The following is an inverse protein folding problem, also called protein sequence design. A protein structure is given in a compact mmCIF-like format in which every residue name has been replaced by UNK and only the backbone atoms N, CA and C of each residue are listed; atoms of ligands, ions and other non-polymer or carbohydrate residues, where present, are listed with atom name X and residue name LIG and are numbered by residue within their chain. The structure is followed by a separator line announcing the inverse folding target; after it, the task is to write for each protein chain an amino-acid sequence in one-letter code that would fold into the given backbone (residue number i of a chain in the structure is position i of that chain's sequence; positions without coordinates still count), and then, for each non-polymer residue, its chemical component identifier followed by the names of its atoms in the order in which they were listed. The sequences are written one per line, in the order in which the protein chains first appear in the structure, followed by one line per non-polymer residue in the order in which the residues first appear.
data_IF_746864719253
#
_entry.id   IF_746864719253
#
_cell.length_a   1.000
_cell.length_b   1.000
_cell.length_c   1.000
_cell.angle_alpha   90.00
_cell.angle_beta   90.00
_cell.angle_gamma   90.00
#
_symmetry.space_group_name_H-M   'P 1'
#
loop_
_entity.id
_entity.type
_entity.pdbx_description
1 polymer ?
#
# COMPACT_ATOMS: atom_id res chain seq x y z
N UNK A 1 -16.58 13.25 13.72
CA UNK A 1 -16.11 13.60 15.16
C UNK A 1 -14.60 13.55 15.05
N UNK A 2 -14.02 14.22 16.40
CA UNK A 2 -13.17 14.59 16.98
C UNK A 2 -11.99 13.55 16.79
N UNK A 3 -10.54 13.87 16.53
CA UNK A 3 -10.11 12.82 16.64
C UNK A 3 -9.30 12.20 17.90
N UNK A 4 -9.45 10.76 18.22
CA UNK A 4 -9.42 10.32 19.04
C UNK A 4 -7.12 10.54 19.47
N UNK A 5 -7.40 11.10 20.69
CA UNK A 5 -5.53 11.13 21.02
C UNK A 5 -5.70 10.25 21.50
N UNK A 6 -4.38 9.28 21.32
CA UNK A 6 -3.41 8.39 21.88
C UNK A 6 -2.06 8.53 22.28
N UNK A 7 -1.57 9.36 23.46
CA UNK A 7 -0.26 9.75 23.75
C UNK A 7 -0.24 11.31 22.63
N UNK A 8 1.10 11.51 21.74
CA UNK A 8 1.13 12.51 21.21
C UNK A 8 0.86 12.31 19.28
N UNK A 9 -0.11 11.26 19.42
CA UNK A 9 -0.60 11.55 17.76
C UNK A 9 -2.05 11.26 18.20
N UNK A 10 -2.71 11.72 17.06
CA UNK A 10 -3.95 11.44 16.52
C UNK A 10 -4.59 10.41 15.99
N UNK A 11 -5.61 10.10 15.81
CA UNK A 11 -6.00 9.17 15.23
C UNK A 11 -7.83 9.61 14.62
N UNK A 12 -7.89 9.24 13.32
CA UNK A 12 -9.12 9.90 12.73
C UNK A 12 -9.52 8.48 11.87
N UNK A 13 -10.67 8.55 11.73
CA UNK A 13 -11.59 7.47 10.35
C UNK A 13 -12.44 8.74 9.81
N UNK A 14 -12.41 8.13 8.55
CA UNK A 14 -13.20 9.11 7.31
C UNK A 14 -13.79 8.05 6.30
N UNK A 15 -14.68 8.72 5.59
CA UNK A 15 -14.99 7.69 4.19
C UNK A 15 -15.04 9.03 3.43
N UNK A 16 -14.67 8.89 1.70
CA UNK A 16 -15.13 9.61 1.31
C UNK A 16 -15.73 8.70 -0.42
N UNK A 17 -15.79 9.51 -0.82
CA UNK A 17 -16.20 9.13 -2.42
C UNK A 17 -15.06 9.25 -3.61
N UNK A 18 -14.80 8.49 -4.23
CA UNK A 18 -13.99 8.13 -5.94
C UNK A 18 -14.53 8.40 -6.49
N UNK A 19 -14.20 9.38 -8.03
CA UNK A 19 -14.97 8.94 -9.22
C UNK A 19 -13.17 9.31 -9.80
N UNK A 20 -13.02 8.39 -10.64
CA UNK A 20 -11.89 8.14 -11.34
C UNK A 20 -12.15 8.76 -12.70
N UNK A 21 -12.39 9.49 -13.10
CA UNK A 21 -12.92 10.31 -14.12
C UNK A 21 -14.44 10.53 -14.22
N UNK A 22 -14.40 12.40 -14.71
CA UNK A 22 -16.03 12.59 -14.73
C UNK A 22 -16.70 12.04 -15.15
N UNK A 23 -16.57 11.20 -16.36
CA UNK A 23 -17.31 10.52 -17.38
C UNK A 23 -17.61 9.12 -17.08
N UNK A 24 -16.90 8.63 -15.94
CA UNK A 24 -17.42 7.26 -15.31
C UNK A 24 -18.59 7.67 -14.45
N UNK A 25 -19.44 6.58 -14.56
CA UNK A 25 -20.86 6.77 -13.88
C UNK A 25 -20.73 6.23 -12.44
N UNK A 26 -19.67 5.39 -12.41
CA UNK A 26 -19.28 4.74 -10.50
C UNK A 26 -18.88 5.23 -9.70
N UNK A 27 -19.01 5.96 -8.63
CA UNK A 27 -17.94 5.94 -7.73
C UNK A 27 -17.87 4.80 -6.61
N UNK A 28 -16.42 4.57 -5.94
CA UNK A 28 -15.81 3.80 -5.02
C UNK A 28 -15.60 4.36 -3.79
N UNK A 29 -16.06 3.97 -2.50
CA UNK A 29 -16.11 4.25 -1.39
C UNK A 29 -14.58 3.96 -1.37
N UNK A 30 -13.90 5.22 -0.71
CA UNK A 30 -12.72 5.42 0.52
C UNK A 30 -12.80 5.25 1.47
N UNK A 31 -12.55 4.34 2.55
CA UNK A 31 -12.72 4.43 3.73
C UNK A 31 -10.87 4.43 4.24
N UNK A 32 -10.75 5.87 5.03
CA UNK A 32 -9.55 5.83 5.53
C UNK A 32 -9.15 5.91 6.89
N UNK A 33 -8.15 5.37 7.48
CA UNK A 33 -7.49 5.13 8.88
C UNK A 33 -6.01 5.90 8.96
N UNK A 34 -6.58 7.27 9.78
CA UNK A 34 -5.00 7.82 9.84
C UNK A 34 -4.27 8.26 11.16
N UNK A 35 -2.75 7.73 11.13
CA UNK A 35 -2.63 8.34 12.47
C UNK A 35 -1.91 9.50 12.07
N UNK A 36 -1.59 10.48 12.64
CA UNK A 36 -0.59 11.79 13.10
C UNK A 36 -0.23 12.41 14.16
N UNK A 37 0.93 12.81 13.95
CA UNK A 37 0.77 14.07 15.11
C UNK A 37 0.45 14.82 16.11
N UNK A 38 0.09 14.93 16.83
CA UNK A 38 -0.64 15.98 17.63
C UNK A 38 -0.75 17.31 17.04
N UNK A 39 1.10 17.62 16.73
CA UNK A 39 1.88 18.78 16.48
C UNK A 39 1.49 18.99 15.27
N UNK A 40 0.77 18.19 14.13
CA UNK A 40 0.46 18.70 12.59
C UNK A 40 1.48 18.60 12.00
N UNK A 41 2.55 18.08 12.12
CA UNK A 41 4.17 18.23 11.56
C UNK A 41 4.88 17.40 11.02
N UNK A 42 3.81 16.43 10.53
CA UNK A 42 4.37 14.77 9.98
C UNK A 42 5.32 14.82 8.54
N UNK A 43 6.41 14.50 9.27
CA UNK A 43 8.12 14.51 8.48
C UNK A 43 7.49 13.84 7.02
N UNK A 44 6.53 12.82 6.91
CA UNK A 44 6.05 12.15 5.63
C UNK A 44 4.93 11.43 6.07
N UNK A 45 4.38 10.60 5.12
CA UNK A 45 3.25 10.06 5.23
C UNK A 45 3.76 8.01 4.50
N UNK A 46 3.12 7.26 5.67
CA UNK A 46 2.96 5.51 5.23
C UNK A 46 1.70 6.14 4.65
N UNK A 47 1.65 5.07 3.44
CA UNK A 47 0.36 4.84 2.96
C UNK A 47 -0.28 3.53 2.92
N UNK A 48 -0.45 2.29 3.54
CA UNK A 48 -0.43 1.03 3.61
C UNK A 48 -2.30 1.12 2.85
N UNK A 49 -1.70 0.54 1.35
CA UNK A 49 -2.81 0.07 0.59
C UNK A 49 -3.72 -1.35 0.66
N UNK A 50 -5.00 -1.47 0.92
CA UNK A 50 -4.97 -2.79 1.06
C UNK A 50 -7.16 -2.51 0.26
N UNK A 51 -6.79 -3.67 -0.65
CA UNK A 51 -8.25 -3.85 -1.33
C UNK A 51 -9.18 -4.76 -0.64
N UNK A 52 -10.58 -4.69 -0.82
CA UNK A 52 -11.16 -5.98 0.00
C UNK A 52 -12.69 -5.20 -1.05
N UNK A 53 -12.79 -6.11 -1.47
CA UNK A 53 -13.79 -7.16 -1.86
C UNK A 53 -15.30 -6.34 -0.99
N UNK A 54 -16.29 -6.19 -1.93
CA UNK A 54 -17.39 -5.91 -0.80
C UNK A 54 -18.57 -6.65 -1.77
N UNK A 55 -19.46 -7.59 -1.34
CA UNK A 55 -20.55 -8.15 -2.03
C UNK A 55 -21.49 -6.79 -2.29
N UNK A 56 -22.95 -7.06 -3.11
CA UNK A 56 -23.76 -5.97 -3.28
C UNK A 56 -24.26 -5.88 -2.43
N UNK A 57 -24.30 -4.62 -1.71
CA UNK A 57 -25.11 -3.72 -1.02
C UNK A 57 -26.57 -3.58 -1.53
N UNK A 58 -27.75 -4.45 -1.73
CA UNK A 58 -28.94 -4.03 -3.28
C UNK A 58 -29.96 -3.04 -2.20
N UNK A 59 -29.47 -2.43 -1.04
CA UNK A 59 -30.39 -1.76 0.23
C UNK A 59 -29.59 -0.45 0.48
N UNK A 60 -28.52 -0.18 -0.43
CA UNK A 60 -27.85 0.76 -0.46
C UNK A 60 -28.75 2.68 0.10
N UNK A 61 -29.36 2.89 -0.80
CA UNK A 61 -30.11 4.16 -0.70
C UNK A 61 -31.01 3.64 0.18
N UNK A 62 -32.23 2.91 0.61
CA UNK A 62 -32.52 2.59 1.71
C UNK A 62 -31.67 2.81 3.13
N UNK A 63 -30.90 2.02 2.91
CA UNK A 63 -30.22 2.17 4.36
C UNK A 63 -29.45 3.63 4.80
N UNK A 64 -28.75 3.93 3.75
CA UNK A 64 -28.44 5.30 3.44
C UNK A 64 -29.57 6.86 4.01
N UNK A 65 -30.34 6.25 3.53
CA UNK A 65 -31.62 7.44 4.05
C UNK A 65 -32.13 7.11 5.33
N UNK A 66 -32.05 5.93 6.26
CA UNK A 66 -32.65 5.17 7.12
C UNK A 66 -31.51 5.98 8.36
N UNK A 67 -29.96 5.60 7.67
CA UNK A 67 -28.92 5.99 8.69
C UNK A 67 -29.23 7.93 8.92
N UNK A 68 -29.38 8.57 8.02
CA UNK A 68 -29.82 9.90 8.03
C UNK A 68 -31.31 10.22 8.82
N UNK A 69 -32.26 9.71 8.67
CA UNK A 69 -33.08 9.61 9.67
C UNK A 69 -33.48 9.11 10.75
N UNK A 70 -32.37 7.97 10.92
CA UNK A 70 -31.47 7.91 12.85
C UNK A 70 -30.46 8.20 13.38
N UNK A 71 -30.18 9.36 12.41
CA UNK A 71 -28.57 10.48 13.10
C UNK A 71 -27.66 8.66 13.42
N UNK A 72 -27.91 7.78 12.52
CA UNK A 72 -26.67 6.80 12.76
C UNK A 72 -25.33 7.33 11.48
N UNK A 73 -24.26 7.09 12.09
CA UNK A 73 -23.05 6.95 11.47
C UNK A 73 -22.97 5.12 11.02
N UNK A 74 -23.72 5.00 9.72
CA UNK A 74 -23.15 3.84 9.27
C UNK A 74 -22.12 3.87 8.16
N UNK A 75 -21.00 3.35 8.63
CA UNK A 75 -19.73 2.76 7.43
C UNK A 75 -20.79 1.44 6.87
N UNK A 76 -20.59 1.62 5.49
CA UNK A 76 -21.63 1.31 4.71
C UNK A 76 -20.33 -0.71 4.60
N UNK A 77 -19.33 -0.80 5.23
CA UNK A 77 -18.61 -1.98 5.78
C UNK A 77 -17.88 -1.13 6.74
N UNK A 78 -18.04 -2.14 7.86
CA UNK A 78 -17.11 -1.95 9.05
C UNK A 78 -15.58 -2.78 8.87
N UNK A 79 -14.92 -2.05 7.93
CA UNK A 79 -13.42 -2.65 7.64
C UNK A 79 -12.28 -1.89 8.52
N UNK A 80 -11.46 -2.39 9.04
CA UNK A 80 -10.89 -1.88 9.84
C UNK A 80 -9.36 -2.54 9.64
N UNK A 81 -8.59 -2.44 8.58
CA UNK A 81 -7.40 -2.47 8.03
C UNK A 81 -6.59 -2.32 9.23
N UNK A 82 -6.76 -1.18 9.76
CA UNK A 82 -5.07 -1.04 11.19
C UNK A 82 -5.67 -2.37 12.21
N UNK A 83 -6.52 -3.15 12.31
CA UNK A 83 -6.49 -4.37 13.16
C UNK A 83 -5.35 -5.48 12.57
N UNK A 84 -4.85 -5.36 11.47
CA UNK A 84 -4.53 -6.23 11.40
C UNK A 84 -2.82 -5.90 10.64
N UNK A 85 -3.04 -4.63 10.29
CA UNK A 85 -1.84 -3.80 9.90
C UNK A 85 -1.31 -2.71 10.20
N UNK A 86 -1.11 -2.78 11.47
CA UNK A 86 -0.52 -1.74 12.41
C UNK A 86 0.95 -1.55 12.62
N UNK A 87 1.43 -1.03 12.14
CA UNK A 87 2.88 -0.43 12.17
C UNK A 87 3.28 0.68 12.94
N UNK A 88 2.30 1.22 13.64
CA UNK A 88 2.36 2.75 14.05
C UNK A 88 3.00 2.53 14.97
N UNK A 89 3.99 1.81 15.29
CA UNK A 89 4.76 2.06 16.58
C UNK A 89 6.17 2.30 15.69
N UNK A 90 5.85 2.29 14.50
CA UNK A 90 7.46 2.39 13.71
C UNK A 90 7.87 3.77 12.98
N UNK A 91 6.31 4.43 12.74
CA UNK A 91 5.95 5.49 12.47
C UNK A 91 5.70 6.55 13.41
N UNK A 92 5.63 6.56 15.19
CA UNK A 92 5.68 7.49 15.99
C UNK A 92 7.26 8.00 16.15
N UNK A 93 8.25 7.10 16.40
CA UNK A 93 9.39 7.99 16.93
C UNK A 93 10.25 8.84 15.39
N UNK A 94 10.01 8.60 14.00
CA UNK A 94 10.42 9.14 13.36
C UNK A 94 9.29 10.36 13.09
N UNK A 95 8.21 10.11 13.65
CA UNK A 95 7.52 11.79 13.70
C UNK A 95 7.10 11.45 11.94
N UNK A 96 6.02 10.15 11.29
CA UNK A 96 6.01 10.22 10.30
C UNK A 96 4.55 9.87 10.42
N UNK A 97 3.20 10.49 9.66
CA UNK A 97 1.82 10.17 9.94
C UNK A 97 1.69 8.37 9.09
N UNK A 98 0.77 7.88 9.51
CA UNK A 98 0.18 6.64 9.29
C UNK A 98 -0.84 6.21 8.23
N UNK A 99 -0.96 6.08 7.40
CA UNK A 99 -2.41 5.76 6.89
C UNK A 99 -3.13 4.45 6.60
N UNK A 100 -3.88 3.79 6.61
CA UNK A 100 -4.52 2.49 5.96
C UNK A 100 -5.72 2.99 5.35
N UNK A 101 -5.76 2.80 3.55
CA UNK A 101 -6.64 3.00 2.86
C UNK A 101 -7.13 2.02 2.03
N UNK A 102 -8.58 1.73 1.89
CA UNK A 102 -9.57 1.15 2.15
C UNK A 102 -10.05 1.23 0.79
N UNK A 103 -10.25 0.71 -0.72
CA UNK A 103 -10.85 0.58 -1.45
C UNK A 103 -12.29 -0.27 -1.54
N UNK A 104 -13.18 0.62 -1.60
CA UNK A 104 -14.63 -0.81 -1.44
C UNK A 104 -15.36 -0.85 -2.85
N UNK A 105 -14.80 -1.90 -3.81
CA UNK A 105 -14.99 -2.03 -5.39
C UNK A 105 -16.41 -2.84 -5.12
N UNK A 106 -17.73 -3.14 -5.82
CA UNK A 106 -18.64 -3.79 -6.09
C UNK A 106 -18.54 -4.88 -6.76
N UNK A 107 -18.31 -6.07 -6.06
CA UNK A 107 -18.22 -7.28 -6.46
C UNK A 107 -18.88 -7.59 -7.61
N UNK A 108 -18.17 -8.31 -9.06
CA UNK A 108 -19.24 -8.40 -9.96
C UNK A 108 -18.68 -10.11 -10.54
N UNK A 109 -20.07 -10.88 -10.00
CA UNK A 109 -20.16 -12.13 -9.89
C UNK A 109 -19.89 -12.63 -11.17
N UNK A 110 -19.77 -11.64 -12.18
CA UNK A 110 -19.65 -12.05 -14.08
C UNK A 110 -18.06 -11.94 -14.53
N UNK A 111 -17.73 -10.80 -13.58
CA UNK A 111 -16.15 -10.32 -14.01
C UNK A 111 -15.13 -10.09 -12.63
N UNK A 112 -15.17 -11.50 -11.74
CA UNK A 112 -14.57 -10.92 -10.19
C UNK A 112 -12.90 -11.10 -10.03
N UNK A 113 -12.82 -10.86 -11.32
CA UNK A 113 -11.29 -11.03 -11.80
C UNK A 113 -10.75 -9.09 -11.95
N UNK A 114 -11.79 -7.88 -12.23
CA UNK A 114 -11.44 -6.77 -12.14
C UNK A 114 -11.11 -6.73 -10.99
N UNK A 115 -11.16 -7.14 -9.41
CA UNK A 115 -10.32 -6.56 -8.12
C UNK A 115 -10.10 -7.37 -7.61
N UNK A 116 -8.67 -8.71 -8.12
CA UNK A 116 -8.14 -9.45 -7.97
C UNK A 116 -6.50 -8.73 -8.48
N UNK A 117 -4.84 -8.81 -7.64
CA UNK A 117 -3.96 -7.86 -7.13
C UNK A 117 -3.33 -7.78 -8.72
N UNK A 118 -3.80 -8.13 -9.95
CA UNK A 118 -3.45 -7.67 -11.30
C UNK A 118 -4.40 -6.33 -11.63
N UNK A 119 -5.02 -6.31 -10.99
CA UNK A 119 -5.79 -5.19 -11.22
C UNK A 119 -5.07 -3.40 -10.59
N UNK A 120 -4.10 -2.16 -11.37
CA UNK A 120 -3.90 -1.02 -10.73
C UNK A 120 -5.04 -0.69 -9.75
N UNK A 121 -5.99 -0.40 -10.25
CA UNK A 121 -6.93 0.65 -9.99
C UNK A 121 -7.26 1.12 -8.24
N UNK A 122 -6.90 0.31 -6.97
CA UNK A 122 -6.50 -0.02 -5.68
C UNK A 122 -5.86 0.62 -5.33
N UNK A 123 -4.49 0.61 -6.08
CA UNK A 123 -2.75 1.37 -5.90
C UNK A 123 -2.78 2.89 -6.58
N UNK A 124 -4.05 2.65 -7.51
CA UNK A 124 -4.36 4.18 -8.39
C UNK A 124 -5.23 4.68 -7.24
N UNK A 125 -6.27 4.31 -6.32
CA UNK A 125 -6.75 4.73 -5.21
C UNK A 125 -5.85 5.17 -4.15
N UNK A 126 -5.40 4.16 -3.54
CA UNK A 126 -4.51 4.58 -2.98
C UNK A 126 -3.26 5.71 -2.97
N UNK A 127 -2.65 5.99 -4.20
CA UNK A 127 -1.98 7.28 -4.54
C UNK A 127 -3.61 8.57 -4.26
N UNK A 128 -4.51 8.42 -5.26
CA UNK A 128 -4.99 9.37 -4.85
C UNK A 128 -5.75 9.84 -3.38
N UNK A 129 -5.78 9.04 -2.67
CA UNK A 129 -6.24 9.25 -0.93
C UNK A 129 -4.81 9.83 -0.46
N UNK A 130 -3.46 9.77 -1.24
CA UNK A 130 -2.80 9.91 -0.43
C UNK A 130 -2.30 11.48 -0.39
N UNK A 131 -2.46 11.74 -2.31
CA UNK A 131 -2.89 13.42 -2.39
C UNK A 131 -4.16 13.83 -1.66
N UNK A 132 -5.23 13.60 -1.08
CA UNK A 132 -5.89 14.17 -0.52
C UNK A 132 -5.45 14.60 1.05
N UNK A 133 -4.87 13.35 1.43
CA UNK A 133 -4.11 13.59 2.57
C UNK A 133 -3.46 14.43 2.79
N UNK A 134 -2.46 14.63 1.75
CA UNK A 134 -1.77 15.55 1.70
C UNK A 134 -2.03 17.42 1.67
N UNK A 135 -3.20 17.08 0.72
CA UNK A 135 -3.92 18.45 0.23
C UNK A 135 -4.82 19.20 1.42
N UNK A 136 -5.52 18.22 1.87
CA UNK A 136 -6.78 18.84 2.75
C UNK A 136 -6.68 17.82 4.47
N UNK A 137 -5.84 16.81 4.38
CA UNK A 137 -5.35 16.26 5.90
C UNK A 137 -6.54 15.44 6.08
N UNK A 138 -6.71 15.10 7.57
CA UNK A 138 -7.97 14.00 8.31
C UNK A 138 -8.88 14.46 8.07
N UNK A 139 -9.93 14.57 6.93
CA UNK A 139 -11.11 15.27 7.11
C UNK A 139 -11.90 14.68 5.82
N UNK A 140 -13.47 14.90 5.92
CA UNK A 140 -14.55 14.22 4.84
C UNK A 140 -14.98 16.27 4.36
N UNK A 141 -14.69 17.41 5.09
CA UNK A 141 -15.41 18.37 4.89
C UNK A 141 -14.28 19.35 4.23
N UNK A 142 -14.04 18.90 2.96
CA UNK A 142 -12.36 20.03 2.64
C UNK A 142 -13.29 20.86 1.66
N UNK A 143 -14.61 21.27 1.95
CA UNK A 143 -15.63 22.53 1.38
C UNK A 143 -15.30 23.32 2.65
N UNK A 144 -15.08 23.29 3.63
CA UNK A 144 -14.74 24.09 5.13
C UNK A 144 -12.72 24.42 5.46
N UNK A 145 -12.57 25.37 5.10
CA UNK A 145 -11.40 26.19 5.06
C UNK A 145 -10.99 25.84 6.57
N UNK A 146 -11.86 26.18 7.82
CA UNK A 146 -11.49 26.01 9.13
C UNK A 146 -11.43 24.60 9.27
N UNK A 147 -12.25 23.86 8.61
CA UNK A 147 -11.75 22.12 9.27
C UNK A 147 -10.96 21.32 8.41
N UNK A 148 -10.70 21.82 7.39
CA UNK A 148 -8.95 21.37 6.43
C UNK A 148 -8.05 22.04 7.72
N UNK A 149 -7.94 23.40 7.58
CA UNK A 149 -7.03 24.21 8.36
C UNK A 149 -6.73 23.20 9.68
N UNK A 150 -7.72 22.68 10.23
CA UNK A 150 -7.51 21.94 11.52
C UNK A 150 -7.29 20.51 11.07
N UNK A 151 -7.21 20.01 9.64
CA UNK A 151 -6.88 18.29 9.81
C UNK A 151 -5.79 18.33 8.95
N UNK A 152 -5.27 18.92 8.19
CA UNK A 152 -3.75 19.02 7.74
C UNK A 152 -2.67 18.97 9.13
N UNK A 153 -2.08 17.99 8.37
CA UNK A 153 -1.03 17.48 9.77
C UNK A 153 0.54 17.24 9.32
N UNK A 154 0.24 16.98 7.88
CA UNK A 154 1.32 16.88 6.65
C UNK A 154 2.27 18.12 6.58
N UNK A 155 3.56 18.12 6.73
CA UNK A 155 5.00 19.47 6.47
C UNK A 155 5.16 19.16 5.01
N UNK A 156 4.63 18.34 4.72
CA UNK A 156 5.61 17.82 2.86
C UNK A 156 4.78 16.85 2.20
N UNK A 157 4.68 16.56 1.05
CA UNK A 157 3.74 15.74 0.23
C UNK A 157 4.79 14.13 0.24
N UNK A 158 5.79 14.07 1.09
CA UNK A 158 6.86 12.81 0.74
C UNK A 158 5.52 11.13 0.90
N UNK A 159 5.85 10.64 0.38
CA UNK A 159 4.77 9.45 0.91
C UNK A 159 5.50 7.76 0.66
N UNK A 160 5.41 7.04 1.48
CA UNK A 160 6.02 5.71 1.09
C UNK A 160 4.97 4.77 1.05
N UNK A 161 4.44 3.93 0.54
CA UNK A 161 3.76 2.96 -0.19
C UNK A 161 3.55 1.89 0.07
N UNK A 162 2.69 1.51 0.91
CA UNK A 162 3.47 -0.36 1.31
C UNK A 162 1.73 -1.12 1.20
N UNK A 163 2.57 -2.27 1.51
CA UNK A 163 1.06 -3.45 1.14
C UNK A 163 1.69 -4.72 1.43
N UNK A 164 0.72 -5.12 1.48
CA UNK A 164 0.58 -7.22 1.87
C UNK A 164 -0.48 -7.42 0.83
N UNK A 165 0.34 -8.79 0.52
CA UNK A 165 -0.58 -9.30 -0.63
C UNK A 165 -0.94 -8.93 -2.13
N UNK A 166 -2.00 -8.52 -2.18
CA UNK A 166 -2.64 -7.94 -3.13
C UNK A 166 -2.32 -6.81 -2.93
N UNK A 167 -2.61 -6.16 -1.83
CA UNK A 167 -1.91 -4.62 -1.34
C UNK A 167 -0.59 -4.42 -1.78
N UNK A 168 0.35 -5.36 -1.62
CA UNK A 168 1.87 -5.07 -1.64
C UNK A 168 2.35 -5.05 -3.46
N UNK A 169 1.36 -5.39 -4.10
CA UNK A 169 1.04 -5.13 -5.52
C UNK A 169 0.49 -3.71 -5.98
N UNK A 170 -0.87 -3.59 -5.25
CA UNK A 170 -0.87 -2.16 -5.79
C UNK A 170 -0.25 -1.30 -5.46
N UNK A 171 1.06 -1.18 -4.26
CA UNK A 171 1.88 -0.47 -3.29
C UNK A 171 2.66 0.08 -4.84
N UNK A 172 3.06 -0.83 -5.35
CA UNK A 172 3.50 -0.58 -7.18
C UNK A 172 3.27 0.58 -8.09
N UNK A 173 1.37 0.21 -8.55
CA UNK A 173 1.04 1.16 -8.62
C UNK A 173 1.28 2.60 -8.01
N UNK A 174 0.87 2.72 -7.06
CA UNK A 174 0.54 3.75 -6.41
C UNK A 174 2.14 4.42 -6.33
N UNK A 175 3.06 3.53 -6.52
CA UNK A 175 4.23 4.58 -6.28
C UNK A 175 4.87 5.21 -8.06
N UNK A 176 4.20 4.54 -8.80
CA UNK A 176 4.33 5.33 -10.21
C UNK A 176 4.24 6.96 -10.12
N UNK A 177 3.53 7.24 -9.15
CA UNK A 177 3.27 8.55 -9.46
C UNK A 177 1.83 9.29 -10.72
N UNK A 178 1.98 10.58 -9.97
CA UNK A 178 0.39 11.03 -10.91
C UNK A 178 0.88 10.94 -12.39
N UNK A 179 1.69 11.16 -12.59
CA UNK A 179 1.79 11.61 -14.35
C UNK A 179 1.91 10.47 -14.87
N UNK A 180 2.40 9.02 -14.77
CA UNK A 180 2.82 8.10 -15.10
C UNK A 180 1.13 7.65 -15.10
N UNK A 181 0.09 7.31 -14.00
CA UNK A 181 -0.81 7.00 -14.19
C UNK A 181 -1.39 7.21 -14.52
N UNK A 182 -1.79 8.86 -14.63
CA UNK A 182 -2.34 9.26 -15.96
C UNK A 182 -2.59 9.14 -17.57
N UNK A 183 -1.07 8.84 -17.63
CA UNK A 183 -0.01 8.51 -18.82
C UNK A 183 -1.03 6.90 -19.16
N UNK A 184 -0.63 6.32 -18.41
CA UNK A 184 -1.43 4.85 -18.21
C UNK A 184 -2.73 4.64 -18.69
N UNK A 185 -3.63 5.84 -17.62
CA UNK A 185 -4.72 5.43 -18.08
C UNK A 185 -5.00 5.88 -19.27
N UNK A 186 -4.53 7.20 -19.96
CA UNK A 186 -4.82 7.46 -21.28
C UNK A 186 -4.35 6.35 -22.68
N UNK A 187 -3.54 5.49 -21.93
CA UNK A 187 -2.87 4.61 -23.14
C UNK A 187 -3.88 3.16 -23.19
N UNK A 188 -4.30 3.06 -21.90
CA UNK A 188 -5.21 2.20 -21.37
C UNK A 188 -6.75 1.66 -21.48
N UNK A 189 -6.77 3.06 -22.24
CA UNK A 189 -8.35 3.64 -22.07
C UNK A 189 -9.12 3.36 -20.52
N UNK A 190 -8.23 3.23 -20.00
CA UNK A 190 -8.67 3.00 -17.95
C UNK A 190 -8.46 4.63 -17.71
N UNK A 191 -9.07 5.87 -18.28
CA UNK A 191 -8.53 7.37 -17.48
C UNK A 191 -8.55 7.41 -16.02
N UNK A 192 -7.44 8.27 -15.59
CA UNK A 192 -7.20 8.61 -14.29
C UNK A 192 -7.21 10.22 -14.26
N UNK A 193 -8.61 10.71 -13.85
CA UNK A 193 -8.18 12.09 -13.53
C UNK A 193 -9.07 12.37 -12.26
N UNK A 194 -8.59 11.72 -11.17
CA UNK A 194 -9.53 11.23 -9.52
C UNK A 194 -10.02 12.97 -9.41
N UNK A 195 -11.67 12.59 -8.73
CA UNK A 195 -11.59 13.44 -7.89
C UNK A 195 -13.07 13.00 -6.72
N UNK A 196 -12.61 13.67 -5.99
CA UNK A 196 -13.67 13.07 -4.69
C UNK A 196 -14.49 13.63 -4.14
N UNK A 197 -15.39 13.38 -3.74
CA UNK A 197 -16.78 13.61 -2.86
C UNK A 197 -17.13 13.24 -1.59
N UNK A 198 -17.22 14.33 -1.07
CA UNK A 198 -18.28 13.85 0.19
C UNK A 198 -19.13 12.71 0.24
N UNK A 199 -19.72 12.22 1.37
CA UNK A 199 -21.03 11.63 1.39
C UNK A 199 -22.34 12.09 1.88
N UNK A 200 -22.37 13.30 1.89
CA UNK A 200 -23.51 14.23 1.99
C UNK A 200 -24.87 14.12 0.91
N UNK A 201 -25.61 14.22 1.17
CA UNK A 201 -27.13 14.01 0.18
C UNK A 201 -26.77 14.87 -1.39
N UNK A 202 -26.16 16.10 -1.31
CA UNK A 202 -25.90 16.77 -2.26
C UNK A 202 -24.45 16.44 -2.25
N UNK A 203 -23.35 16.02 -2.83
CA UNK A 203 -22.36 15.99 -2.39
C UNK A 203 -21.23 17.06 -3.27
N UNK A 204 -20.80 17.70 -2.25
CA UNK A 204 -19.37 18.38 -3.10
C UNK A 204 -18.09 17.52 -3.48
N UNK A 205 -17.61 18.41 -4.30
CA UNK A 205 -16.28 17.44 -4.91
C UNK A 205 -15.24 18.51 -5.13
N UNK A 206 -14.02 17.83 -5.14
CA UNK A 206 -12.98 18.81 -5.06
C UNK A 206 -12.73 18.98 -6.95
N UNK A 207 -11.73 19.61 -6.80
CA UNK A 207 -10.82 19.97 -8.55
C UNK A 207 -10.32 18.19 -8.69
N UNK A 208 -10.37 18.18 -9.77
CA UNK A 208 -9.65 17.02 -10.61
C UNK A 208 -8.11 17.03 -10.16
N UNK A 209 -7.36 15.94 -10.00
CA UNK A 209 -5.99 15.97 -9.58
C UNK A 209 -4.90 16.51 -10.21
N UNK A 210 -5.36 16.92 -11.77
CA UNK A 210 -4.95 17.40 -12.81
C UNK A 210 -4.42 18.54 -12.36
N UNK A 211 -5.70 19.25 -11.94
CA UNK A 211 -5.74 20.97 -11.51
C UNK A 211 -4.75 21.04 -9.89
N UNK A 212 -4.23 20.26 -9.50
CA UNK A 212 -3.29 20.09 -8.29
C UNK A 212 -2.11 20.80 -8.55
N UNK A 213 -1.49 22.07 -7.73
CA UNK A 213 0.09 21.79 -7.76
C UNK A 213 0.42 20.67 -7.48
N UNK A 214 1.76 20.07 -7.51
CA UNK A 214 2.95 19.29 -7.50
C UNK A 214 3.11 18.84 -5.97
N UNK A 215 3.10 20.22 -4.86
CA UNK A 215 3.01 20.37 -3.47
C UNK A 215 2.03 19.99 -2.93
N UNK A 216 0.84 19.90 -3.97
CA UNK A 216 -0.28 19.16 -2.99
C UNK A 216 -0.53 17.77 -3.22
N UNK A 217 -0.32 17.48 -4.62
CA UNK A 217 -0.04 15.92 -4.90
C UNK A 217 0.85 14.89 -4.22
N UNK A 218 0.62 13.67 -3.76
CA UNK A 218 1.68 12.70 -3.11
C UNK A 218 3.02 12.81 -3.67
N UNK A 219 4.18 12.53 -3.27
CA UNK A 219 5.51 12.40 -3.78
C UNK A 219 5.68 11.35 -3.49
N UNK A 220 5.69 10.39 -4.56
CA UNK A 220 6.19 8.67 -3.64
C UNK A 220 8.04 9.21 -3.31
N UNK A 221 8.14 8.29 -2.05
CA UNK A 221 9.49 8.34 -1.41
C UNK A 221 10.00 7.16 -1.65
N UNK A 222 9.31 6.08 -2.07
CA UNK A 222 9.46 4.86 -1.53
C UNK A 222 8.80 3.87 -2.22
N UNK A 223 8.74 2.29 -1.75
CA UNK A 223 7.85 1.11 -2.13
C UNK A 223 8.31 0.21 -1.16
N UNK A 224 7.17 -0.50 -0.02
CA UNK A 224 7.62 -1.57 0.48
C UNK A 224 6.59 -2.89 -0.12
N UNK A 225 6.87 -3.63 -0.07
CA UNK A 225 6.01 -5.16 -0.82
C UNK A 225 6.26 -6.23 -0.03
N UNK A 226 5.27 -6.18 1.15
CA UNK A 226 5.10 -7.54 1.51
C UNK A 226 4.21 -8.59 1.13
N UNK A 227 5.22 -9.57 0.88
CA UNK A 227 4.70 -11.07 0.08
C UNK A 227 3.54 -10.69 -1.28
N UNK A 228 4.14 -9.40 -2.20
CA UNK A 228 3.11 -9.25 -3.38
C UNK A 228 2.22 -10.22 -4.11
N UNK A 229 1.27 -9.95 -4.31
CA UNK A 229 0.44 -11.13 -5.04
C UNK A 229 -0.32 -10.58 -6.21
N UNK A 230 0.04 -10.86 -6.98
CA UNK A 230 -0.68 -10.32 -8.75
C UNK A 230 -1.45 -11.34 -9.15
N UNK A 231 -2.34 -10.98 -9.73
CA UNK A 231 -3.14 -12.21 -10.33
C UNK A 231 -3.45 -11.76 -11.52
N UNK A 232 -2.48 -11.91 -12.85
CA UNK A 232 -2.98 -11.36 -14.23
C UNK A 232 -3.75 -12.08 -15.36
N UNK A 233 -4.49 -11.65 -15.90
CA UNK A 233 -4.97 -12.39 -16.73
C UNK A 233 -4.51 -11.88 -17.98
N UNK A 234 -3.73 -12.67 -18.89
CA UNK A 234 -3.41 -12.48 -20.10
C UNK A 234 -4.55 -12.01 -21.14
N UNK A 235 -5.75 -12.30 -21.29
CA UNK A 235 -6.80 -12.17 -21.93
C UNK A 235 -7.35 -11.05 -21.89
N UNK A 236 -7.25 -10.13 -20.69
CA UNK A 236 -8.19 -9.02 -20.77
C UNK A 236 -7.18 -7.81 -20.73
N UNK A 237 -5.59 -8.03 -21.15
CA UNK A 237 -4.78 -6.47 -20.84
C UNK A 237 -4.73 -5.76 -19.93
N UNK A 238 -4.99 -6.22 -18.59
CA UNK A 238 -5.10 -5.45 -17.62
C UNK A 238 -3.88 -6.68 -16.94
N UNK A 239 -2.81 -5.56 -16.21
CA UNK A 239 -1.88 -5.97 -15.54
C UNK A 239 -0.98 -5.28 -14.89
N UNK A 240 0.10 -5.47 -13.65
CA UNK A 240 0.67 -4.96 -12.99
C UNK A 240 1.86 -4.42 -13.60
N UNK A 241 2.40 -5.07 -14.88
CA UNK A 241 3.81 -5.17 -15.41
C UNK A 241 3.84 -3.76 -15.71
N UNK A 242 3.49 -3.08 -16.25
CA UNK A 242 3.31 -1.52 -17.25
C UNK A 242 4.00 -0.52 -16.18
N UNK A 243 3.44 -0.73 -14.37
CA UNK A 243 3.99 -0.26 -13.00
C UNK A 243 5.30 -0.45 -13.08
N UNK A 244 5.06 -2.05 -12.94
CA UNK A 244 6.97 -2.93 -12.42
C UNK A 244 7.93 -2.03 -13.51
N UNK A 245 7.26 -1.99 -14.97
CA UNK A 245 8.84 -1.40 -15.83
C UNK A 245 8.71 0.21 -15.81
N UNK A 246 7.71 0.92 -15.28
CA UNK A 246 8.42 2.35 -15.33
C UNK A 246 9.08 2.10 -13.96
N UNK A 247 8.95 1.35 -12.61
CA UNK A 247 9.37 1.64 -11.78
C UNK A 247 11.14 1.16 -11.62
N UNK A 248 10.80 0.15 -12.53
CA UNK A 248 12.54 -0.26 -12.71
C UNK A 248 13.53 1.24 -13.06
N UNK A 249 12.85 1.94 -13.87
CA UNK A 249 13.53 2.72 -14.52
C UNK A 249 13.75 4.04 -12.98
N UNK A 250 13.31 3.75 -12.17
CA UNK A 250 12.66 5.20 -10.86
C UNK A 250 13.93 5.22 -10.31
N UNK A 251 14.69 6.38 -10.25
CA UNK A 251 15.59 6.37 -9.04
C UNK A 251 14.89 6.41 -7.24
N UNK A 252 14.18 5.46 -7.19
CA UNK A 252 13.22 5.51 -5.85
C UNK A 252 13.72 3.99 -4.86
N UNK A 253 13.75 4.01 -3.54
CA UNK A 253 14.13 2.83 -3.24
C UNK A 253 13.04 2.10 -3.00
N UNK A 254 13.03 0.47 -3.51
CA UNK A 254 12.46 -0.18 -3.05
C UNK A 254 12.57 -1.54 -2.93
N UNK A 255 11.82 -2.25 -2.22
CA UNK A 255 11.72 -3.20 -0.98
C UNK A 255 10.89 -4.37 -1.16
N UNK A 256 10.78 -5.59 -1.57
CA UNK A 256 9.90 -6.82 -1.75
C UNK A 256 10.49 -7.65 -0.68
N UNK A 257 9.78 -7.59 0.17
CA UNK A 257 9.63 -8.89 1.57
C UNK A 257 9.02 -10.30 0.94
N UNK A 258 9.59 -11.28 1.13
CA UNK A 258 9.07 -12.74 0.43
C UNK A 258 9.09 -13.75 1.84
N UNK A 259 8.18 -14.19 2.30
CA UNK A 259 8.08 -15.48 2.74
C UNK A 259 8.54 -16.74 2.25
N UNK A 260 9.14 -18.00 2.85
CA UNK A 260 9.87 -18.73 1.90
C UNK A 260 8.65 -20.24 1.93
N UNK A 261 7.34 -19.81 2.96
CA UNK A 261 6.65 -20.99 2.82
C UNK A 261 5.16 -19.90 1.76
N UNK A 262 5.14 -18.72 1.51
CA UNK A 262 4.21 -18.03 0.56
C UNK A 262 4.16 -19.00 -0.37
N UNK A 263 2.65 -19.95 -0.15
CA UNK A 263 2.70 -19.96 -1.70
C UNK A 263 1.30 -19.02 -2.32
N UNK A 264 0.90 -18.18 -1.94
CA UNK A 264 0.28 -16.99 -2.61
C UNK A 264 1.10 -16.33 -3.17
N UNK A 265 2.25 -15.40 -2.86
CA UNK A 265 2.96 -15.19 -3.42
C UNK A 265 4.16 -15.78 -4.75
N UNK A 266 4.45 -17.16 -4.64
CA UNK A 266 5.92 -17.65 -4.93
C UNK A 266 4.91 -18.77 -5.98
N UNK A 267 3.73 -19.36 -5.65
CA UNK A 267 2.94 -20.16 -6.62
C UNK A 267 1.44 -19.65 -7.35
N UNK A 268 1.20 -19.48 -6.45
CA UNK A 268 -0.49 -19.04 -7.16
C UNK A 268 -0.52 -17.74 -7.70
N UNK A 269 0.60 -16.67 -7.04
CA UNK A 269 0.22 -15.35 -7.87
C UNK A 269 0.63 -15.39 -9.41
N UNK A 270 0.51 -15.00 -10.79
CA UNK A 270 0.71 -14.86 -11.69
C UNK A 270 0.97 -13.44 -12.21
N UNK A 271 2.40 -13.02 -12.72
CA UNK A 271 3.89 -13.74 -12.38
C UNK A 271 3.44 -14.26 -10.75
N UNK A 272 4.68 -15.18 -10.28
CA UNK A 272 5.04 -15.32 -9.25
C UNK A 272 5.74 -13.87 -8.44
N UNK A 273 5.68 -14.12 -7.71
CA UNK A 273 6.55 -12.74 -6.75
C UNK A 273 7.98 -12.87 -6.66
N UNK A 274 8.53 -14.19 -7.28
CA UNK A 274 9.83 -14.38 -7.09
C UNK A 274 10.37 -15.98 -7.77
N UNK A 275 11.18 -15.94 -7.72
CA UNK A 275 11.58 -17.57 -8.44
C UNK A 275 12.93 -17.88 -8.11
N UNK A 276 13.30 -18.81 -7.75
CA UNK A 276 14.84 -19.14 -8.25
C UNK A 276 15.15 -19.50 -9.19
N UNK A 277 13.97 -19.79 -10.02
CA UNK A 277 14.69 -20.44 -11.39
C UNK A 277 15.10 -18.85 -12.36
N UNK A 278 16.08 -18.33 -12.98
CA UNK A 278 16.27 -17.48 -13.68
C UNK A 278 15.66 -17.19 -15.13
N UNK A 279 15.23 -17.96 -15.69
CA UNK A 279 14.22 -18.03 -16.63
C UNK A 279 12.99 -17.92 -16.58
N UNK A 280 12.36 -17.89 -15.19
CA UNK A 280 11.31 -17.63 -14.97
C UNK A 280 10.84 -15.97 -14.58
N UNK A 281 9.96 -15.61 -15.29
CA UNK A 281 9.73 -14.01 -15.23
C UNK A 281 8.92 -13.85 -13.87
N UNK A 282 9.06 -12.93 -13.01
CA UNK A 282 8.49 -12.77 -11.42
C UNK A 282 8.35 -11.21 -11.54
N UNK A 283 7.55 -11.37 -10.72
CA UNK A 283 7.27 -9.46 -10.12
C UNK A 283 8.84 -9.18 -9.99
N UNK A 284 9.37 -9.85 -9.02
CA UNK A 284 10.45 -8.91 -8.95
C UNK A 284 11.54 -9.08 -10.38
N UNK A 285 11.79 -9.79 -11.21
CA UNK A 285 12.30 -9.46 -12.26
C UNK A 285 11.39 -8.29 -13.12
N UNK A 286 10.43 -8.12 -13.10
CA UNK A 286 10.04 -6.88 -13.74
C UNK A 286 10.34 -5.44 -13.32
N UNK A 287 10.40 -5.72 -11.82
CA UNK A 287 10.91 -4.53 -10.93
C UNK A 287 12.63 -4.12 -11.21
N UNK A 288 13.01 -5.36 -11.59
CA UNK A 288 14.91 -5.08 -11.35
C UNK A 288 15.24 -4.51 -12.38
N UNK A 289 14.45 -4.78 -13.53
CA UNK A 289 14.64 -4.60 -15.15
C UNK A 289 16.12 -5.22 -15.83
N UNK A 290 16.17 -4.56 -16.82
CA UNK A 290 17.48 -5.18 -17.45
C UNK A 290 18.65 -4.45 -17.24
N UNK A 291 19.57 -5.27 -16.89
CA UNK A 291 20.38 -4.40 -16.77
C UNK A 291 21.07 -3.87 -15.25
N UNK A 292 19.99 -4.19 -14.18
CA UNK A 292 20.64 -3.63 -12.53
C UNK A 292 20.53 -2.50 -12.14
N UNK A 293 20.07 -1.67 -13.07
CA UNK A 293 19.77 0.13 -12.43
C UNK A 293 18.64 0.39 -11.69
N UNK A 294 18.18 -0.90 -11.60
CA UNK A 294 16.70 -0.29 -10.37
C UNK A 294 17.18 -0.67 -9.23
N UNK A 295 16.48 0.42 -8.46
CA UNK A 295 16.71 0.68 -6.65
C UNK A 295 15.79 -0.42 -6.04
N UNK A 296 14.93 -1.26 -6.71
CA UNK A 296 14.59 -2.36 -5.84
C UNK A 296 15.19 -3.60 -5.66
N UNK A 297 15.38 -3.98 -4.28
CA UNK A 297 15.84 -4.78 -3.52
C UNK A 297 14.87 -5.93 -3.39
N UNK A 298 15.53 -7.18 -2.95
CA UNK A 298 14.14 -8.37 -2.58
C UNK A 298 14.88 -9.01 -1.57
N UNK A 299 13.98 -9.87 -0.72
CA UNK A 299 14.76 -10.36 0.34
C UNK A 299 14.07 -11.64 1.20
N UNK A 300 14.12 -12.98 1.04
CA UNK A 300 13.36 -13.83 1.45
C UNK A 300 13.63 -14.32 3.19
N UNK A 301 12.51 -14.52 3.42
CA UNK A 301 12.45 -14.71 5.20
C UNK A 301 12.70 -16.38 5.10
N UNK A 302 13.33 -16.80 5.57
CA UNK A 302 13.73 -18.36 5.98
C UNK A 302 11.74 -18.75 7.13
N UNK A 303 11.47 -19.96 6.56
CA UNK A 303 10.13 -19.99 7.45
C UNK A 303 8.65 -18.86 7.52
N UNK A 304 8.96 -18.20 6.45
CA UNK A 304 8.16 -16.69 6.53
C UNK A 304 6.81 -16.88 5.83
N UNK A 305 5.79 -16.84 6.02
CA UNK A 305 4.51 -17.28 5.67
C UNK A 305 3.72 -16.22 4.87
N UNK A 306 2.72 -16.32 4.33
CA UNK A 306 1.60 -14.86 3.42
C UNK A 306 1.15 -14.03 4.77
N UNK A 307 1.12 -15.03 5.64
CA UNK A 307 0.11 -13.96 6.69
C UNK A 307 1.29 -13.49 8.08
N UNK A 308 2.35 -13.72 8.38
CA UNK A 308 3.28 -13.20 9.28
C UNK A 308 3.52 -11.95 9.67
N UNK A 309 3.60 -11.35 8.40
CA UNK A 309 3.48 -9.37 8.45
C UNK A 309 2.12 -9.27 9.68
N UNK A 310 0.93 -10.20 9.30
CA UNK A 310 -0.48 -9.08 10.39
C UNK A 310 0.23 -8.99 11.67
N UNK A 311 -0.38 -7.93 12.15
CA UNK A 311 -0.21 -7.98 13.65
C UNK A 311 -1.15 -8.94 14.61
N UNK A 312 -2.27 -9.16 13.84
CA UNK A 312 -3.19 -10.32 14.65
C UNK A 312 -3.57 -11.29 13.21
N UNK A 313 -4.27 -12.39 13.54
CA UNK A 313 -4.76 -13.61 13.27
C UNK A 313 -5.80 -12.83 11.97
N UNK A 314 -5.60 -13.62 10.92
CA UNK A 314 -6.49 -13.13 9.87
C UNK A 314 -7.47 -14.48 9.39
N UNK A 315 -8.77 -14.62 9.12
CA UNK A 315 -8.76 -16.25 8.90
C UNK A 315 -8.68 -16.49 7.29
N UNK A 316 -8.80 -15.21 6.65
CA UNK A 316 -8.59 -15.38 4.99
C UNK A 316 -7.21 -16.05 4.73
N UNK A 317 -6.54 -14.79 4.95
CA UNK A 317 -4.84 -15.12 5.43
C UNK A 317 -4.37 -16.39 5.47
N UNK A 318 -4.94 -17.02 6.63
CA UNK A 318 -4.55 -18.18 7.28
C UNK A 318 -4.45 -19.22 6.14
N UNK A 319 -5.58 -19.18 5.37
CA UNK A 319 -6.14 -19.93 4.27
C UNK A 319 -5.05 -19.85 3.24
N UNK A 320 -4.67 -19.15 2.99
CA UNK A 320 -3.07 -18.67 1.60
C UNK A 320 -2.05 -19.47 2.43
N UNK A 321 -1.84 -19.24 3.64
CA UNK A 321 -0.89 -20.08 4.35
C UNK A 321 -0.90 -21.86 4.16
N UNK A 322 -2.23 -22.43 3.74
CA UNK A 322 -2.45 -23.60 3.88
C UNK A 322 -2.60 -24.19 2.66
N UNK A 323 -2.20 -23.13 1.33
CA UNK A 323 -2.30 -23.98 0.22
C UNK A 323 -1.42 -24.76 0.10
N UNK A 324 -2.39 -25.59 -1.24
CA UNK A 324 -2.04 -27.10 -2.16
C UNK A 324 -0.35 -26.64 -2.43
N UNK A 325 0.17 -25.84 -2.72
CA UNK A 325 1.64 -26.17 -3.18
C UNK A 325 2.76 -26.84 -2.80
N UNK A 326 2.74 -26.85 -1.68
CA UNK A 326 3.39 -27.90 -0.45
C UNK A 326 4.74 -27.22 -0.46
N UNK A 327 4.85 -25.82 -0.27
CA UNK A 327 6.51 -25.23 0.02
C UNK A 327 6.31 -25.31 2.19
N UNK A 328 7.18 -25.35 1.99
CA UNK A 328 7.35 -25.61 3.68
C UNK A 328 6.75 -26.82 4.15
N UNK A 329 5.94 -27.83 3.47
CA UNK A 329 5.21 -28.98 4.22
C UNK A 329 5.74 -29.36 5.58
N UNK A 330 6.82 -29.82 5.67
CA UNK A 330 7.70 -29.88 7.02
C UNK A 330 7.85 -29.26 7.85
N UNK A 331 7.59 -27.41 7.53
CA UNK A 331 8.20 -26.03 8.69
C UNK A 331 6.83 -26.08 8.96
N UNK A 332 6.93 -25.42 10.50
CA UNK A 332 6.34 -24.45 11.07
C UNK A 332 6.46 -22.95 10.77
N UNK A 333 5.79 -22.22 9.46
CA UNK A 333 5.68 -20.93 9.33
C UNK A 333 5.63 -19.96 10.49
N UNK A 334 6.33 -18.81 10.15
CA UNK A 334 5.60 -17.82 11.26
C UNK A 334 4.04 -17.37 10.98
N UNK A 335 3.44 -16.78 12.67
CA UNK A 335 2.28 -16.82 12.19
C UNK A 335 1.92 -15.26 12.76
N UNK A 336 0.70 -14.74 12.52
CA UNK A 336 0.42 -13.27 12.82
C UNK A 336 1.07 -13.25 14.03
N UNK A 337 1.18 -11.53 14.31
CA UNK A 337 1.64 -11.28 15.67
C UNK A 337 3.22 -11.64 15.86
N UNK A 338 3.81 -12.86 15.16
CA UNK A 338 4.84 -13.44 15.59
C UNK A 338 6.56 -12.80 15.30
N UNK A 339 7.53 -13.05 15.10
CA UNK A 339 8.82 -12.91 14.14
C UNK A 339 8.61 -11.88 12.96
N UNK A 340 7.79 -12.20 11.72
CA UNK A 340 8.03 -11.50 11.02
C UNK A 340 7.05 -10.27 11.16
N UNK A 341 5.81 -9.62 11.77
CA UNK A 341 5.38 -8.83 12.37
C UNK A 341 6.49 -7.97 13.31
N UNK A 342 7.57 -8.41 14.03
CA UNK A 342 8.19 -7.62 14.51
C UNK A 342 9.87 -7.01 14.00
N UNK A 343 9.97 -7.82 12.96
CA UNK A 343 10.72 -7.82 11.89
C UNK A 343 10.07 -6.53 10.68
N UNK A 344 8.92 -6.34 10.47
CA UNK A 344 8.19 -5.57 9.62
C UNK A 344 8.47 -4.17 10.71
N UNK A 345 8.26 -4.12 11.67
CA UNK A 345 8.28 -3.09 12.65
C UNK A 345 9.99 -2.72 13.02
N UNK A 346 10.60 -3.06 12.72
CA UNK A 346 12.00 -2.57 12.81
C UNK A 346 12.19 -2.06 11.49
N UNK A 347 12.00 -2.91 10.33
CA UNK A 347 12.69 -2.68 9.11
C UNK A 347 11.70 -0.70 8.86
N UNK A 348 10.53 -1.24 8.61
CA UNK A 348 9.76 0.13 8.69
C UNK A 348 10.22 1.47 9.66
N UNK A 349 10.76 1.06 11.14
CA UNK A 349 11.24 2.63 11.64
C UNK A 349 12.66 2.84 11.33
N UNK A 350 13.57 1.39 10.80
CA UNK A 350 14.51 1.89 9.84
C UNK A 350 14.54 2.54 8.45
N UNK A 351 13.58 1.76 7.97
CA UNK A 351 13.43 2.96 6.26
C UNK A 351 12.65 4.02 6.80
N UNK A 352 11.86 4.18 7.53
CA UNK A 352 11.57 5.53 7.53
C UNK A 352 12.66 6.81 8.68
N UNK A 353 13.50 6.59 9.41
CA UNK A 353 14.47 6.69 9.92
C UNK A 353 15.46 7.05 9.03
N UNK A 354 15.47 6.60 7.89
CA UNK A 354 16.81 6.93 6.84
C UNK A 354 15.73 7.86 5.58
N UNK A 355 14.93 7.78 5.45
CA UNK A 355 13.93 8.83 4.58
C UNK A 355 13.56 9.71 5.26
N UNK A 356 13.72 9.78 6.45
CA UNK A 356 13.58 10.90 7.34
C UNK A 356 14.53 11.97 7.79
N UNK A 357 15.70 11.74 7.27
CA UNK A 357 17.13 12.15 7.30
C UNK A 357 17.21 13.36 6.21
N UNK A 358 17.51 14.52 6.95
CA UNK A 358 17.39 15.74 6.50
C UNK A 358 18.20 16.05 4.85
N UNK A 359 18.41 15.19 4.58
CA UNK A 359 18.55 14.74 2.81
C UNK A 359 17.99 14.32 1.35
N UNK A 360 16.94 13.77 2.52
CA UNK A 360 15.42 13.46 1.68
C UNK A 360 14.83 12.60 0.76
N UNK A 361 15.96 12.46 -0.02
CA UNK A 361 15.84 10.60 -0.90
C UNK A 361 17.10 10.15 -1.10
N UNK A 362 17.46 9.62 -0.71
CA UNK A 362 19.17 8.76 -1.64
C UNK A 362 19.49 9.73 -2.94
N UNK A 363 20.77 10.44 -2.59
CA UNK A 363 21.24 10.43 -4.16
C UNK A 363 21.64 10.16 -5.28
N UNK A 364 21.67 8.86 -4.49
CA UNK A 364 22.01 7.60 -5.83
C UNK A 364 21.51 6.17 -5.07
N UNK A 365 21.94 5.34 -5.99
CA UNK A 365 21.80 3.83 -6.09
C UNK A 365 22.94 3.16 -5.01
N UNK A 366 23.80 3.60 -5.27
CA UNK A 366 24.92 3.52 -4.09
C UNK A 366 24.81 3.57 -2.21
N UNK A 367 24.05 5.01 -2.30
CA UNK A 367 23.80 5.53 -1.41
C UNK A 367 22.27 4.62 -0.22
N UNK A 368 21.71 4.10 -1.36
CA UNK A 368 20.74 2.95 -0.52
C UNK A 368 21.13 1.95 -0.34
N UNK A 369 21.70 1.08 -1.37
CA UNK A 369 22.08 -0.08 -1.36
C UNK A 369 23.38 -0.41 -0.10
N UNK A 370 24.17 0.97 -0.10
CA UNK A 370 25.06 1.09 1.16
C UNK A 370 24.59 1.40 2.54
N UNK A 371 23.27 1.81 2.41
CA UNK A 371 22.39 2.58 3.55
C UNK A 371 22.08 1.29 5.12
N UNK A 372 22.41 2.04 5.89
CA UNK A 372 22.07 1.18 7.30
C UNK A 372 21.04 -0.30 7.36
N UNK A 373 19.74 0.35 6.22
CA UNK A 373 18.84 -0.45 6.14
C UNK A 373 19.24 -1.25 5.19
N UNK A 374 19.73 -1.79 4.50
CA UNK A 374 20.08 -2.43 3.97
C UNK A 374 21.31 -3.45 4.13
N UNK A 375 22.26 -2.89 4.70
CA UNK A 375 23.14 -3.48 5.55
C UNK A 375 22.67 -4.19 7.21
N UNK A 376 21.85 -3.75 7.29
CA UNK A 376 21.10 -4.58 8.49
C UNK A 376 20.39 -5.81 7.90
N UNK A 377 20.08 -5.74 6.42
CA UNK A 377 19.08 -6.96 6.06
C UNK A 377 20.08 -7.67 5.29
N UNK A 378 21.36 -7.42 5.06
CA UNK A 378 22.46 -8.24 4.46
C UNK A 378 22.82 -9.49 5.10
N UNK A 379 22.41 -9.68 6.00
CA UNK A 379 22.80 -10.54 7.38
C UNK A 379 21.84 -12.17 7.27
N UNK A 380 22.16 -13.01 7.77
CA UNK A 380 21.29 -14.60 8.36
C UNK A 380 20.73 -13.48 9.11
N UNK A 381 20.38 -13.19 10.13
CA UNK A 381 19.92 -13.19 11.07
C UNK A 381 20.16 -11.32 11.20
N UNK A 382 18.98 -10.41 10.67
CA UNK A 382 18.85 -9.17 11.31
C UNK A 382 19.05 -8.81 12.44
N UNK A 383 19.86 -7.75 13.05
CA UNK A 383 20.09 -7.57 14.85
C UNK A 383 19.03 -7.04 14.72
N UNK A 384 18.11 -7.81 16.42
CA UNK A 384 17.44 -7.31 16.94
C UNK A 384 15.79 -8.17 16.98
N UNK A 385 15.69 -8.88 15.48
CA UNK A 385 14.46 -9.85 15.33
C UNK A 385 15.53 -11.29 15.61
N UNK A 386 14.03 -12.11 15.64
CA UNK A 386 13.74 -13.29 15.90
C UNK A 386 13.95 -14.36 14.20
N UNK A 387 14.51 -13.51 13.00
CA UNK A 387 13.82 -14.16 11.63
C UNK A 387 15.05 -14.19 11.40
N UNK A 388 15.54 -15.15 10.00
CA UNK A 388 16.22 -15.49 9.31
C UNK A 388 15.75 -15.16 7.84
N UNK A 389 17.32 -15.14 7.37
CA UNK A 389 17.00 -14.96 6.25
C UNK A 389 17.57 -15.90 4.91
N UNK A 390 17.42 -15.89 4.12
CA UNK A 390 17.38 -17.00 3.04
C UNK A 390 18.80 -16.43 2.43
N UNK A 391 19.55 -17.06 1.24
CA UNK A 391 20.75 -16.48 0.97
C UNK A 391 20.84 -15.75 -0.42
N UNK A 392 20.74 -15.02 -0.79
CA UNK A 392 20.40 -14.41 -1.89
C UNK A 392 21.07 -15.19 -3.18
N UNK A 393 20.52 -15.42 -4.88
CA UNK A 393 20.95 -15.83 -6.10
C UNK A 393 22.63 -14.70 -5.76
N UNK A 394 23.67 -15.44 -5.87
CA UNK A 394 25.04 -14.47 -5.93
C UNK A 394 25.80 -14.11 -5.13
N UNK A 395 25.19 -14.69 -3.52
CA UNK A 395 25.39 -14.27 -1.88
C UNK A 395 25.08 -13.55 -1.52
N UNK A 396 24.71 -13.28 -0.06
CA UNK A 396 24.63 -12.49 0.60
C UNK A 396 22.88 -12.59 0.90
N UNK A 397 22.16 -11.83 1.29
CA UNK A 397 20.81 -11.97 1.94
C UNK A 397 19.75 -10.88 0.98
N UNK A 398 20.40 -10.01 0.66
CA UNK A 398 19.52 -9.18 -0.46
C UNK A 398 19.64 -9.16 -1.56
N UNK A 399 18.64 -9.89 -2.81
CA UNK A 399 18.76 -9.73 -3.75
C UNK A 399 18.89 -8.17 -4.58
N UNK A 400 19.96 -8.23 -5.56
CA UNK A 400 19.74 -6.69 -6.25
C UNK A 400 20.76 -5.88 -5.75
N UNK A 401 22.02 -6.64 -5.01
CA UNK A 401 22.96 -6.09 -4.65
C UNK A 401 24.34 -6.25 -5.17
#
# INVERSE_FOLDING_TARGET
MDPIRIDQYCFNRFNLWLQYDHLATGFIELAIEVYYPYERNAEGLVVFSHGFLVGDNLLYYPEKLLDLLLNREGPLFQKHPSSYYNYTSAAVPNNWAYACVTACHKESEVLPWTDFGGNPRVGQEAYAAASYLVRYGATAAFNNEKAVAQSRFMNNNRVLFAGHSVGGAHAQAAACGFDFLRAEGDRSGLRYEPRFFDREILPYHTDPLAEWGEELLASPAGHLQLSPVDMTRSEIGFGMQAYREFLAGCAMPGLMVLGECDCAALDDSTPPAWSPEPSRETQYSQLAGQHGASWVLALRVAQGSHCGYLSRDNFFCSRADKSRCGLCADLSPYKAGGGEYIFVVELLDRILAYLGSSTGQPASREEWTGSEVVQWLNRQSPEGTTISLLPAPGGGYVEGM
#
